data_IF_216745558311
#
_entry.id   IF_216745558311
#
_cell.length_a   1.000
_cell.length_b   1.000
_cell.length_c   1.000
_cell.angle_alpha   90.00
_cell.angle_beta   90.00
_cell.angle_gamma   90.00
#
_symmetry.space_group_name_H-M   'P 1'
#
loop_
_entity.id
_entity.type
_entity.pdbx_description
1 polymer ?
#
# COMPACT_ATOMS: atom_id res chain seq x y z
N UNK A 1 -30.87 -47.19 -24.42
CA UNK A 1 -29.83 -46.79 -23.39
C UNK A 1 -29.33 -45.28 -23.60
N UNK A 2 -29.61 -44.50 -23.58
CA UNK A 2 -28.78 -43.19 -23.84
C UNK A 2 -29.02 -42.64 -22.46
N UNK A 3 -27.63 -41.88 -22.05
CA UNK A 3 -27.32 -40.88 -21.08
C UNK A 3 -27.25 -39.80 -21.32
N UNK A 4 -27.23 -38.76 -21.08
CA UNK A 4 -27.50 -37.07 -21.10
C UNK A 4 -26.66 -36.93 -20.93
N UNK A 5 -25.56 -35.92 -21.64
CA UNK A 5 -24.37 -35.41 -21.68
C UNK A 5 -25.03 -34.05 -20.72
N UNK A 6 -24.24 -33.70 -19.57
CA UNK A 6 -24.57 -32.34 -18.75
C UNK A 6 -23.11 -31.38 -19.35
N UNK A 7 -24.11 -30.59 -19.88
CA UNK A 7 -23.17 -29.34 -20.63
C UNK A 7 -23.47 -28.26 -19.22
N UNK A 8 -22.41 -28.53 -18.79
CA UNK A 8 -21.62 -27.20 -17.43
C UNK A 8 -21.66 -25.77 -18.11
N UNK A 9 -22.06 -24.35 -18.23
CA UNK A 9 -21.76 -23.16 -19.00
C UNK A 9 -20.60 -23.16 -18.01
N UNK A 10 -19.33 -22.59 -19.03
CA UNK A 10 -18.42 -21.62 -18.65
C UNK A 10 -19.01 -20.60 -17.78
N UNK A 11 -18.44 -20.76 -16.26
CA UNK A 11 -18.67 -19.75 -15.23
C UNK A 11 -18.16 -18.13 -15.92
N UNK A 12 -18.83 -17.13 -15.61
CA UNK A 12 -18.71 -15.51 -15.53
C UNK A 12 -17.42 -15.26 -14.54
N UNK A 13 -16.34 -15.53 -15.39
CA UNK A 13 -15.19 -15.05 -14.78
C UNK A 13 -15.57 -13.07 -14.45
N UNK A 14 -15.51 -13.12 -13.59
CA UNK A 14 -15.34 -11.38 -13.07
C UNK A 14 -14.39 -10.82 -13.54
N UNK A 15 -14.17 -10.04 -14.74
CA UNK A 15 -12.93 -9.44 -15.34
C UNK A 15 -12.04 -8.84 -14.09
N UNK A 16 -11.21 -9.25 -13.42
CA UNK A 16 -10.07 -8.98 -12.53
C UNK A 16 -9.56 -7.71 -13.32
N UNK A 17 -9.25 -6.44 -12.50
CA UNK A 17 -9.16 -5.01 -12.72
C UNK A 17 -8.20 -5.06 -13.72
N UNK A 18 -7.85 -4.89 -15.43
CA UNK A 18 -6.85 -5.09 -15.72
C UNK A 18 -5.96 -3.93 -15.40
N UNK A 19 -4.31 -4.64 -15.53
CA UNK A 19 -3.39 -4.86 -15.72
C UNK A 19 -3.27 -3.45 -16.99
N UNK A 20 -3.09 -2.27 -16.90
CA UNK A 20 -2.94 -1.00 -17.56
C UNK A 20 -2.62 -1.23 -19.04
N UNK A 21 -3.47 -2.13 -19.90
CA UNK A 21 -3.42 -2.79 -21.14
C UNK A 21 -3.71 -1.09 -22.02
N UNK A 22 -2.44 -1.27 -22.36
CA UNK A 22 -2.07 0.22 -23.32
C UNK A 22 -3.50 0.12 -24.70
N UNK A 23 -3.98 0.88 -24.86
CA UNK A 23 -4.73 0.96 -26.01
C UNK A 23 -3.72 0.35 -27.63
N UNK A 24 -4.08 -0.01 -28.19
CA UNK A 24 -3.46 -0.22 -29.75
C UNK A 24 -2.88 1.09 -30.30
N UNK A 25 -1.92 1.19 -30.92
CA UNK A 25 -2.15 2.58 -31.90
C UNK A 25 -3.07 2.87 -32.76
N UNK A 26 -3.60 1.69 -33.17
CA UNK A 26 -5.06 1.36 -34.23
C UNK A 26 -6.24 2.23 -33.63
N UNK A 27 -6.80 1.45 -32.44
CA UNK A 27 -7.90 2.03 -31.53
C UNK A 27 -7.43 3.73 -31.24
N UNK A 28 -6.16 3.97 -30.70
CA UNK A 28 -6.15 5.47 -30.68
C UNK A 28 -6.15 6.15 -31.55
N UNK A 29 -6.13 6.15 -32.76
CA UNK A 29 -6.05 6.67 -34.40
C UNK A 29 -7.90 6.18 -34.15
N UNK A 30 -8.29 5.43 -34.38
CA UNK A 30 -9.81 5.98 -34.14
C UNK A 30 -10.68 6.57 -33.40
N UNK A 31 -10.16 6.13 -31.84
CA UNK A 31 -10.64 6.87 -31.02
C UNK A 31 -10.50 8.52 -31.67
N UNK A 32 -9.25 8.94 -32.12
CA UNK A 32 -9.00 9.73 -32.31
C UNK A 32 -10.04 10.79 -33.39
N UNK A 33 -10.05 10.20 -34.68
CA UNK A 33 -10.95 10.28 -35.75
C UNK A 33 -12.74 10.51 -34.64
N UNK A 34 -12.97 9.63 -34.23
CA UNK A 34 -14.04 10.19 -33.26
C UNK A 34 -14.78 11.12 -32.74
N UNK A 35 -13.11 11.19 -31.92
CA UNK A 35 -13.27 12.96 -31.35
C UNK A 35 -13.40 13.80 -32.15
N UNK A 36 -12.85 13.95 -33.11
CA UNK A 36 -12.33 15.01 -33.88
C UNK A 36 -13.62 15.18 -34.48
N UNK A 37 -14.06 14.36 -35.73
CA UNK A 37 -15.19 14.06 -36.54
C UNK A 37 -16.60 14.48 -35.76
N UNK A 38 -16.62 13.96 -34.30
CA UNK A 38 -18.45 13.85 -34.13
C UNK A 38 -18.54 14.78 -32.72
N UNK A 39 -19.54 15.15 -32.94
CA UNK A 39 -20.35 16.00 -31.40
C UNK A 39 -21.03 15.00 -30.78
N UNK A 40 -20.78 13.90 -30.50
CA UNK A 40 -21.10 12.69 -29.91
C UNK A 40 -20.30 12.91 -28.34
N UNK A 41 -21.57 12.76 -27.16
CA UNK A 41 -20.76 12.87 -25.83
C UNK A 41 -19.60 11.70 -25.69
N UNK A 42 -18.31 12.01 -24.96
CA UNK A 42 -17.91 10.82 -24.70
C UNK A 42 -18.28 9.28 -24.63
N UNK A 43 -19.31 9.56 -23.70
CA UNK A 43 -19.92 8.24 -23.05
C UNK A 43 -20.64 7.34 -24.36
N UNK A 44 -20.98 8.31 -25.71
CA UNK A 44 -21.47 7.52 -26.85
C UNK A 44 -20.22 6.74 -27.43
N UNK A 45 -19.23 7.64 -27.45
CA UNK A 45 -17.85 7.00 -28.43
C UNK A 45 -17.34 5.77 -27.34
N UNK A 46 -16.94 6.05 -26.29
CA UNK A 46 -16.78 4.88 -25.20
C UNK A 46 -17.63 3.38 -25.37
N UNK A 47 -19.20 3.30 -25.85
CA UNK A 47 -19.81 2.50 -25.81
C UNK A 47 -19.43 1.94 -27.09
N UNK A 48 -19.60 2.40 -28.24
CA UNK A 48 -18.87 1.88 -29.34
C UNK A 48 -18.12 1.50 -29.88
N UNK A 49 -17.01 2.05 -28.67
CA UNK A 49 -15.41 1.30 -29.19
C UNK A 49 -15.45 0.20 -27.76
N UNK A 50 -16.50 -0.10 -27.11
CA UNK A 50 -16.35 -1.08 -25.81
C UNK A 50 -15.10 -0.24 -24.66
N UNK A 51 -14.70 0.81 -24.78
CA UNK A 51 -13.70 1.38 -23.42
C UNK A 51 -14.58 2.54 -22.80
N UNK A 52 -14.14 2.54 -21.90
CA UNK A 52 -14.82 3.82 -21.07
C UNK A 52 -14.68 5.26 -21.31
N UNK A 53 -15.77 5.73 -20.96
CA UNK A 53 -15.27 7.19 -21.23
C UNK A 53 -14.96 7.85 -20.46
N UNK A 54 -14.01 7.38 -19.46
CA UNK A 54 -12.80 8.28 -18.66
C UNK A 54 -11.71 7.99 -19.55
N UNK A 55 -11.55 6.97 -20.07
CA UNK A 55 -10.43 6.74 -20.89
C UNK A 55 -10.40 7.23 -22.30
N UNK A 56 -11.48 7.21 -22.85
CA UNK A 56 -11.50 8.54 -24.17
C UNK A 56 -11.28 9.44 -23.49
N UNK A 57 -11.62 10.67 -22.58
CA UNK A 57 -11.39 12.05 -21.88
C UNK A 57 -10.21 11.73 -21.85
N UNK A 58 -9.71 11.10 -21.28
CA UNK A 58 -7.74 10.94 -20.83
C UNK A 58 -6.81 11.29 -21.98
N UNK A 59 -7.51 10.32 -23.16
CA UNK A 59 -6.43 10.21 -24.49
C UNK A 59 -6.81 11.38 -25.21
N UNK A 60 -8.14 12.13 -25.62
CA UNK A 60 -8.49 12.85 -25.96
C UNK A 60 -7.45 14.40 -25.13
N UNK A 61 -7.55 14.42 -23.59
CA UNK A 61 -6.84 15.11 -23.31
C UNK A 61 -5.44 15.01 -23.26
N UNK A 62 -4.75 13.88 -23.49
CA UNK A 62 -3.04 13.32 -23.26
C UNK A 62 -2.21 13.77 -24.66
N UNK A 63 -3.42 13.74 -25.88
CA UNK A 63 -3.16 13.92 -27.37
C UNK A 63 -3.96 15.03 -27.94
N UNK A 64 -3.99 16.22 -26.81
CA UNK A 64 -4.67 17.81 -27.15
C UNK A 64 -5.74 17.63 -28.08
N UNK A 65 -6.65 16.46 -28.20
CA UNK A 65 -7.28 16.53 -29.08
C UNK A 65 -8.77 17.38 -29.18
N UNK A 66 -9.02 18.19 -30.45
CA UNK A 66 -9.64 19.18 -30.28
C UNK A 66 -11.55 18.31 -30.89
N UNK A 67 -11.96 19.14 -29.60
CA UNK A 67 -13.77 19.19 -30.67
C UNK A 67 -13.96 19.74 -31.06
N UNK A 68 -14.93 19.53 -32.21
CA UNK A 68 -15.65 20.47 -33.01
C UNK A 68 -16.47 21.31 -32.01
N UNK A 69 -16.85 22.62 -32.98
CA UNK A 69 -17.41 23.86 -32.13
C UNK A 69 -19.13 23.23 -32.10
N UNK A 70 -19.70 23.46 -31.07
CA UNK A 70 -21.28 22.66 -30.82
C UNK A 70 -20.92 21.06 -30.26
N UNK A 71 -19.95 20.63 -30.09
CA UNK A 71 -19.87 19.91 -28.92
C UNK A 71 -20.49 19.64 -27.66
N UNK A 72 -20.94 18.61 -27.22
CA UNK A 72 -22.12 18.55 -25.96
C UNK A 72 -20.66 18.69 -25.04
N UNK A 73 -20.14 19.62 -24.29
CA UNK A 73 -19.06 19.62 -23.03
C UNK A 73 -19.46 18.15 -22.02
N UNK A 74 -18.41 17.70 -21.70
CA UNK A 74 -18.80 16.58 -21.15
C UNK A 74 -19.08 17.17 -19.34
N UNK A 75 -20.16 16.58 -19.30
CA UNK A 75 -21.23 16.67 -18.32
C UNK A 75 -20.05 16.25 -16.67
N UNK A 76 -19.71 17.71 -16.57
CA UNK A 76 -18.83 17.74 -15.06
C UNK A 76 -19.63 16.99 -14.18
N UNK A 77 -19.26 16.00 -13.71
CA UNK A 77 -20.22 15.45 -12.42
C UNK A 77 -19.61 16.96 -11.54
N UNK A 78 -20.96 17.23 -11.47
CA UNK A 78 -21.49 18.43 -10.30
C UNK A 78 -20.40 17.73 -9.30
N UNK A 79 -19.04 18.24 -9.03
CA UNK A 79 -18.57 17.64 -7.67
C UNK A 79 -19.90 17.83 -6.52
N UNK A 80 -20.14 16.60 -5.56
CA UNK A 80 -20.99 17.05 -4.86
C UNK A 80 -20.67 18.46 -3.72
N UNK A 81 -21.55 19.23 -3.90
CA UNK A 81 -22.06 20.60 -3.75
C UNK A 81 -21.38 20.43 -2.08
N UNK A 82 -19.99 20.58 -1.63
CA UNK A 82 -19.54 20.44 -0.28
C UNK A 82 -21.01 21.36 0.24
N UNK A 83 -21.52 20.43 1.40
CA UNK A 83 -22.89 21.01 1.76
C UNK A 83 -22.29 22.02 2.96
N UNK A 84 -23.26 22.94 2.97
CA UNK A 84 -23.04 24.43 4.06
C UNK A 84 -22.84 23.31 5.36
N UNK A 85 -21.17 23.93 6.03
CA UNK A 85 -21.08 22.85 7.15
C UNK A 85 -21.79 23.31 8.13
N UNK A 86 -23.02 22.26 8.42
CA UNK A 86 -23.49 22.60 9.73
C UNK A 86 -22.64 22.40 10.81
N UNK A 87 -22.54 23.23 11.66
CA UNK A 87 -21.83 24.15 11.80
C UNK A 87 -21.39 22.28 13.40
N UNK A 88 -20.50 21.83 13.13
CA UNK A 88 -20.32 21.04 13.88
C UNK A 88 -19.51 21.60 15.01
N UNK A 89 -19.86 21.83 16.11
CA UNK A 89 -19.12 22.43 16.99
C UNK A 89 -17.37 21.87 17.09
N UNK A 90 -16.57 22.72 17.08
CA UNK A 90 -15.13 22.05 16.95
C UNK A 90 -15.02 21.25 17.91
N UNK A 91 -14.45 19.97 17.11
CA UNK A 91 -14.30 18.56 18.18
C UNK A 91 -12.98 19.30 18.53
N UNK A 92 -12.42 18.45 20.27
CA UNK A 92 -11.69 19.06 20.82
C UNK A 92 -10.16 18.33 19.53
N UNK A 93 -9.50 19.66 19.48
CA UNK A 93 -8.57 19.21 18.71
C UNK A 93 -7.59 17.58 18.51
N UNK A 94 -7.61 17.02 18.17
CA UNK A 94 -7.17 15.58 18.08
C UNK A 94 -5.82 15.85 18.76
N UNK A 95 -6.01 15.23 20.31
CA UNK A 95 -5.34 14.79 20.97
C UNK A 95 -3.68 14.36 20.47
N UNK A 96 -2.61 15.12 20.55
CA UNK A 96 -1.12 14.38 19.65
C UNK A 96 -1.13 13.35 20.02
N UNK A 97 -1.63 12.22 18.97
CA UNK A 97 -1.54 10.97 18.88
C UNK A 97 -0.33 11.42 18.36
N UNK A 98 1.00 10.95 18.71
CA UNK A 98 2.43 10.76 18.28
C UNK A 98 1.86 9.87 16.90
N UNK A 99 2.76 10.11 15.74
CA UNK A 99 2.70 9.65 14.73
C UNK A 99 3.25 8.04 15.09
N UNK A 100 4.22 7.67 16.08
CA UNK A 100 4.35 6.75 16.73
C UNK A 100 3.32 5.82 16.62
N UNK A 101 2.89 6.43 17.88
CA UNK A 101 1.44 5.80 18.21
C UNK A 101 0.56 4.92 17.00
N UNK A 102 0.15 5.59 16.53
CA UNK A 102 -0.69 5.48 15.24
C UNK A 102 0.16 4.31 14.29
N UNK A 103 1.28 4.78 14.21
CA UNK A 103 2.13 3.52 13.32
C UNK A 103 1.59 2.00 14.08
N UNK A 104 1.98 2.15 15.43
CA UNK A 104 1.82 1.16 16.31
C UNK A 104 0.65 0.37 16.44
N UNK A 105 -0.55 1.09 16.25
CA UNK A 105 -1.66 0.45 16.04
C UNK A 105 -1.96 -0.29 14.89
N UNK A 106 -1.45 0.69 14.10
CA UNK A 106 -1.52 -0.19 12.28
C UNK A 106 -0.88 -1.65 12.59
N UNK A 107 0.58 -1.27 12.86
CA UNK A 107 1.53 -2.63 12.49
C UNK A 107 0.60 -3.82 13.76
N UNK A 108 0.22 -3.48 14.82
CA UNK A 108 -0.79 -4.11 15.42
C UNK A 108 -1.87 -5.11 14.82
N UNK A 109 -2.83 -3.96 14.01
CA UNK A 109 -3.70 -4.41 13.29
C UNK A 109 -3.29 -5.24 12.41
N UNK A 110 -2.16 -5.18 11.70
CA UNK A 110 -1.40 -6.42 10.57
C UNK A 110 -1.06 -7.09 11.65
N UNK A 111 -0.48 -7.30 12.64
CA UNK A 111 0.15 -8.58 12.95
C UNK A 111 -1.33 -9.18 13.59
N UNK A 112 -2.83 -9.02 14.06
CA UNK A 112 -3.63 -9.75 14.19
C UNK A 112 -4.58 -10.19 12.87
N UNK A 113 -4.26 -9.43 11.77
CA UNK A 113 -4.72 -9.69 10.35
C UNK A 113 -4.12 -10.90 10.07
N UNK A 114 -2.65 -11.23 10.00
CA UNK A 114 -1.57 -12.39 9.61
C UNK A 114 -1.52 -13.10 10.16
N UNK A 115 -1.98 -13.16 11.53
CA UNK A 115 -2.24 -14.31 12.72
C UNK A 115 -3.48 -15.03 12.32
N UNK A 116 -4.34 -14.65 12.28
CA UNK A 116 -5.71 -14.87 11.70
C UNK A 116 -5.95 -15.66 10.29
N UNK A 117 -5.11 -15.20 9.22
CA UNK A 117 -4.66 -15.25 8.12
C UNK A 117 -3.96 -16.85 8.40
N UNK A 118 -2.81 -16.70 9.27
CA UNK A 118 -1.95 -17.94 9.47
C UNK A 118 -3.17 -19.19 10.23
N UNK A 119 -3.84 -18.83 10.96
CA UNK A 119 -4.94 -20.12 11.37
C UNK A 119 -5.67 -20.97 10.44
N UNK A 120 -6.42 -20.07 9.92
CA UNK A 120 -6.83 -20.20 8.54
C UNK A 120 -6.39 -21.07 7.10
N UNK A 121 -4.89 -21.04 7.11
CA UNK A 121 -4.25 -21.74 6.38
C UNK A 121 -3.44 -23.49 6.88
N UNK A 122 -3.77 -23.40 8.48
CA UNK A 122 -3.56 -24.47 9.06
C UNK A 122 -4.66 -25.48 8.56
N UNK A 123 -5.68 -25.49 8.34
CA UNK A 123 -6.51 -25.72 7.88
C UNK A 123 -7.01 -26.22 6.59
N UNK A 124 -5.96 -25.65 5.62
CA UNK A 124 -5.93 -25.68 4.06
C UNK A 124 -5.16 -26.63 3.56
N UNK A 125 -5.80 -27.25 2.61
CA UNK A 125 -4.45 -28.24 1.68
C UNK A 125 -3.57 -27.29 1.20
N UNK A 126 -2.31 -27.80 1.30
CA UNK A 126 -1.15 -27.35 1.00
C UNK A 126 -1.06 -26.56 -0.65
N UNK A 127 -1.78 -27.33 -1.73
CA UNK A 127 -1.82 -26.28 -2.74
C UNK A 127 -2.50 -25.30 -2.82
N UNK A 128 -3.89 -24.82 -1.83
CA UNK A 128 -4.82 -23.54 -2.05
C UNK A 128 -3.62 -22.80 -1.26
N UNK A 129 -2.85 -23.15 -0.33
CA UNK A 129 -2.17 -22.17 0.45
C UNK A 129 -0.92 -21.19 -0.26
N UNK A 130 -0.66 -21.60 -1.34
CA UNK A 130 0.48 -21.02 -1.84
C UNK A 130 -0.05 -19.88 -3.00
N UNK A 131 -1.24 -20.06 -2.76
CA UNK A 131 -2.15 -18.87 -3.88
C UNK A 131 -2.36 -17.92 -2.86
N UNK A 132 -2.86 -18.46 -1.40
CA UNK A 132 -3.13 -16.95 -0.44
C UNK A 132 -2.00 -16.46 0.57
N UNK A 133 -0.99 -17.12 0.11
CA UNK A 133 0.46 -16.17 0.08
C UNK A 133 0.99 -15.11 -0.49
N UNK A 134 0.17 -15.65 -1.30
CA UNK A 134 0.70 -14.25 -2.77
C UNK A 134 0.43 -12.75 -2.04
N UNK A 135 -0.82 -12.35 -1.49
CA UNK A 135 -1.07 -10.87 -1.04
C UNK A 135 -0.04 -10.76 -0.31
N UNK A 136 0.04 -11.68 0.78
CA UNK A 136 1.01 -11.50 2.20
C UNK A 136 2.34 -10.99 1.24
N UNK A 137 3.23 -11.86 0.69
CA UNK A 137 4.55 -11.70 -0.06
C UNK A 137 4.18 -10.24 -0.93
N UNK A 138 3.39 -9.85 -1.36
CA UNK A 138 3.17 -8.59 -1.99
C UNK A 138 3.24 -7.29 -1.37
N UNK A 139 2.47 -7.30 0.54
CA UNK A 139 2.57 -6.64 1.32
C UNK A 139 4.20 -6.38 1.95
N UNK A 140 4.65 -7.85 2.47
CA UNK A 140 5.92 -7.68 3.05
C UNK A 140 7.14 -6.91 2.20
N UNK A 141 6.70 -6.90 0.79
CA UNK A 141 7.30 -5.71 -0.58
C UNK A 141 7.19 -4.86 -0.28
N UNK A 142 5.72 -4.38 -0.42
CA UNK A 142 5.28 -3.05 -0.31
C UNK A 142 6.12 -2.41 1.38
N UNK A 143 6.00 -3.06 2.06
CA UNK A 143 6.67 -2.55 3.49
C UNK A 143 7.80 -2.63 3.81
N UNK A 144 8.50 -3.13 3.13
CA UNK A 144 10.02 -3.18 2.74
C UNK A 144 10.51 -2.03 2.00
N UNK A 145 9.76 -1.94 1.01
CA UNK A 145 9.64 -0.73 0.08
C UNK A 145 9.70 0.99 0.70
N UNK A 146 8.71 0.99 1.52
CA UNK A 146 8.05 2.17 2.61
C UNK A 146 8.99 1.99 3.33
N UNK A 147 10.05 1.19 3.91
CA UNK A 147 11.12 0.94 4.72
C UNK A 147 12.04 2.19 4.51
N UNK A 148 11.96 1.61 3.47
CA UNK A 148 13.57 2.47 1.82
C UNK A 148 13.54 3.63 1.97
N UNK A 149 12.05 4.17 2.13
CA UNK A 149 11.72 5.48 1.94
C UNK A 149 11.66 6.32 2.92
N UNK A 150 11.85 5.67 4.36
CA UNK A 150 12.35 6.04 6.08
C UNK A 150 13.25 6.72 5.54
N UNK A 151 13.75 7.98 5.79
CA UNK A 151 14.84 9.08 5.02
C UNK A 151 16.30 7.93 6.18
N UNK A 152 17.36 7.88 5.91
CA UNK A 152 18.61 7.52 6.64
C UNK A 152 18.50 8.40 8.20
N UNK A 153 18.76 8.08 9.14
CA UNK A 153 18.54 8.53 10.76
C UNK A 153 19.11 9.75 10.25
N UNK A 154 18.27 10.91 10.36
CA UNK A 154 18.87 12.31 10.81
C UNK A 154 20.31 11.82 11.57
N UNK A 155 21.57 12.35 10.72
CA UNK A 155 22.65 12.43 11.58
C UNK A 155 22.38 12.42 12.80
N UNK A 156 22.97 12.10 14.23
CA UNK A 156 22.58 12.60 15.37
C UNK A 156 23.32 13.93 14.93
N UNK A 157 22.46 14.81 16.10
CA UNK A 157 23.07 16.38 16.28
C UNK A 157 25.06 15.90 16.46
N UNK A 158 25.50 16.68 16.09
CA UNK A 158 27.11 16.91 15.92
C UNK A 158 27.69 17.34 17.26
N UNK A 159 26.68 16.67 18.71
CA UNK A 159 27.12 16.24 19.57
C UNK A 159 28.07 15.64 19.44
N UNK A 160 28.63 15.07 18.83
CA UNK A 160 29.26 13.38 18.88
C UNK A 160 31.00 14.13 18.99
N UNK A 161 31.63 13.64 19.61
CA UNK A 161 32.89 14.32 20.27
C UNK A 161 33.82 13.55 19.23
N UNK A 162 34.56 14.59 18.14
CA UNK A 162 35.09 14.69 17.07
C UNK A 162 36.00 13.51 16.92
N UNK A 163 35.39 12.51 15.88
CA UNK A 163 36.08 11.60 15.58
C UNK A 163 36.69 11.68 14.22
N UNK A 164 37.90 13.12 14.75
CA UNK A 164 39.04 13.39 14.02
C UNK A 164 40.16 11.96 14.85
N UNK A 165 40.31 10.83 13.69
CA UNK A 165 40.79 9.98 14.14
C UNK A 165 41.37 9.29 15.44
N UNK A 166 41.12 7.93 15.54
CA UNK A 166 41.74 7.30 17.40
C UNK A 166 43.41 7.75 16.87
N UNK A 167 43.81 8.48 18.03
CA UNK A 167 45.41 8.16 18.17
C UNK A 167 45.82 7.10 18.59
N UNK A 168 46.49 6.65 17.96
CA UNK A 168 46.36 5.23 17.47
C UNK A 168 46.38 4.31 18.77
N UNK A 169 44.88 4.15 18.85
CA UNK A 169 44.64 3.12 19.84
C UNK A 169 44.97 1.89 19.34
N UNK A 170 45.00 0.66 20.33
CA UNK A 170 45.98 -0.54 20.04
C UNK A 170 44.83 -1.71 19.83
N UNK A 171 45.14 -2.27 18.48
CA UNK A 171 43.87 -3.38 18.38
C UNK A 171 43.77 -4.23 19.35
N UNK A 172 43.84 -4.32 20.57
CA UNK A 172 43.53 -5.37 21.62
C UNK A 172 42.60 -4.17 22.83
N UNK A 173 42.68 -2.92 22.54
CA UNK A 173 42.02 -2.20 23.19
C UNK A 173 40.72 -1.69 22.40
N UNK A 174 40.41 -2.33 21.19
CA UNK A 174 39.36 -1.96 20.44
C UNK A 174 38.74 -3.38 20.72
N UNK A 175 39.41 -4.27 21.13
CA UNK A 175 38.92 -5.94 21.88
C UNK A 175 38.40 -5.96 22.47
N UNK A 176 38.91 -5.03 23.63
CA UNK A 176 38.24 -5.30 25.16
C UNK A 176 37.23 -4.15 25.01
N UNK A 177 37.30 -3.29 24.64
CA UNK A 177 35.87 -2.27 24.75
C UNK A 177 35.03 -2.82 23.95
N UNK A 178 35.31 -3.15 22.80
CA UNK A 178 33.77 -4.83 21.69
C UNK A 178 33.37 -5.52 22.71
N UNK A 179 34.34 -6.24 24.10
CA UNK A 179 34.06 -7.18 24.92
C UNK A 179 33.45 -6.86 26.09
N UNK A 180 33.44 -5.65 26.42
CA UNK A 180 33.00 -4.61 27.42
C UNK A 180 31.42 -4.62 27.06
N UNK A 181 31.37 -3.97 25.80
CA UNK A 181 30.06 -3.24 25.10
C UNK A 181 29.50 -4.62 25.24
N UNK A 182 29.58 -5.68 24.50
CA UNK A 182 28.39 -7.30 24.63
C UNK A 182 28.60 -7.57 25.60
N UNK A 183 29.28 -7.46 26.71
CA UNK A 183 29.33 -8.05 28.35
C UNK A 183 27.91 -6.72 28.97
N UNK A 184 27.93 -5.27 27.97
CA UNK A 184 26.85 -4.56 28.86
C UNK A 184 25.51 -5.11 28.32
N UNK A 185 25.58 -5.52 26.65
CA UNK A 185 24.03 -5.82 26.09
C UNK A 185 23.90 -6.93 26.52
N UNK A 186 24.82 -8.11 27.03
CA UNK A 186 24.01 -9.37 27.58
C UNK A 186 23.19 -9.43 28.85
N UNK A 187 24.20 -8.15 30.01
CA UNK A 187 23.33 -7.98 31.29
C UNK A 187 22.39 -7.35 31.06
N UNK A 188 21.70 -6.35 30.34
CA UNK A 188 20.92 -5.16 29.72
C UNK A 188 19.60 -6.15 29.18
N UNK A 189 19.68 -7.21 28.36
CA UNK A 189 19.02 -8.24 28.07
C UNK A 189 18.67 -9.32 28.73
N UNK A 190 19.61 -9.49 29.55
CA UNK A 190 18.88 -10.27 31.24
C UNK A 190 18.49 -9.42 31.95
N UNK A 191 18.60 -8.37 32.65
CA UNK A 191 17.69 -7.79 32.70
C UNK A 191 16.38 -7.34 32.83
N UNK A 192 16.24 -7.27 31.14
CA UNK A 192 14.95 -7.19 30.68
C UNK A 192 14.29 -8.42 30.65
N UNK A 193 14.79 -9.61 30.38
CA UNK A 193 14.18 -10.61 30.47
C UNK A 193 13.55 -10.91 31.93
N UNK A 194 14.91 -11.03 33.07
CA UNK A 194 14.18 -10.97 34.34
C UNK A 194 12.95 -9.69 34.96
N UNK A 195 12.92 -8.38 34.06
CA UNK A 195 11.88 -7.27 34.49
C UNK A 195 10.54 -7.99 33.63
N UNK A 196 10.84 -8.64 32.62
CA UNK A 196 9.70 -9.19 31.73
C UNK A 196 8.87 -10.61 32.35
N UNK A 197 9.73 -11.18 33.01
CA UNK A 197 8.97 -12.44 33.78
C UNK A 197 8.43 -12.22 34.74
N UNK A 198 8.98 -11.08 35.52
CA UNK A 198 8.62 -10.76 36.73
C UNK A 198 7.35 -9.82 36.34
N UNK A 199 6.94 -9.24 35.16
CA UNK A 199 5.55 -8.46 35.10
C UNK A 199 4.69 -9.50 34.51
N UNK A 200 5.02 -10.64 33.99
CA UNK A 200 3.88 -11.55 33.70
C UNK A 200 3.61 -13.00 35.03
N UNK A 201 4.33 -13.05 35.70
CA UNK A 201 4.76 -13.97 36.79
C UNK A 201 3.39 -13.06 37.75
N UNK A 202 3.32 -11.73 37.75
CA UNK A 202 2.52 -11.35 39.15
C UNK A 202 0.76 -10.84 38.78
N UNK A 203 0.74 -11.72 37.20
CA UNK A 203 -0.67 -11.27 36.56
C UNK A 203 -1.29 -9.96 36.55
N UNK A 204 -0.22 -9.23 36.44
CA UNK A 204 0.14 -7.70 35.63
C UNK A 204 -0.16 -7.57 34.04
N UNK A 205 -0.99 -8.85 34.04
CA UNK A 205 -1.50 -8.43 32.07
C UNK A 205 -2.38 -7.70 32.08
N UNK A 206 -2.64 -6.72 31.00
CA UNK A 206 -3.22 -5.61 30.76
C UNK A 206 -4.28 -6.41 29.90
#
# INVERSE_FOLDING_TARGET
MTSPSSHRPPGSGSPGSPIREKLSPEQIAQLRDWVEDTTRPFKHIGQKLGISASTVSRYAKDGDWKRPDGAVPPSRIALPNPEPRRRREPAPPPETDDPSDRRERITEKLWRLAERHAEELEDQPIARAGRSLQPLARLTRTLGEIDKHLSPPCPPDDDYPDLKKPKGRNIHELRDELAAHLERIEREEWDFEERWGRTFENGGGI
#
